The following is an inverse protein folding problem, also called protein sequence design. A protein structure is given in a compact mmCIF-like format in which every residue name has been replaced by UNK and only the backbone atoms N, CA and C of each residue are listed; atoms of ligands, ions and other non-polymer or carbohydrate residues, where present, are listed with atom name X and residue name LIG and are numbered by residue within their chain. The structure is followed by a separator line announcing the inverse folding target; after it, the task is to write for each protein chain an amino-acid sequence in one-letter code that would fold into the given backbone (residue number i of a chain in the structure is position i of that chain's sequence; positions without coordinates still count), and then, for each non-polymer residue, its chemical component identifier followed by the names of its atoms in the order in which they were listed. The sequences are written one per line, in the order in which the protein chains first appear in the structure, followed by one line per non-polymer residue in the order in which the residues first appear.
data_IF_362318355207
#
_entry.id   IF_362318355207
#
_cell.length_a   1.000
_cell.length_b   1.000
_cell.length_c   1.000
_cell.angle_alpha   90.00
_cell.angle_beta   90.00
_cell.angle_gamma   90.00
#
_symmetry.space_group_name_H-M   'P 1'
#
loop_
_entity.id
_entity.type
_entity.pdbx_description
1 polymer ?
#
# COMPACT_ATOMS: atom_id res chain seq x y z
N UNK A 1 3.88 8.79 -1.40
CA UNK A 1 4.98 10.13 -1.25
C UNK A 1 5.82 10.03 -2.42
N UNK A 2 6.60 8.93 -2.71
CA UNK A 2 7.27 8.35 -3.47
C UNK A 2 6.73 8.66 -4.92
N UNK A 3 5.40 8.43 -5.16
CA UNK A 3 4.61 8.56 -6.31
C UNK A 3 4.99 10.38 -7.33
N UNK A 4 4.51 11.15 -6.27
CA UNK A 4 4.72 12.68 -6.46
C UNK A 4 6.29 12.50 -6.91
N UNK A 5 7.24 12.07 -6.70
CA UNK A 5 8.85 12.34 -6.62
C UNK A 5 9.03 11.49 -8.24
N UNK A 6 8.67 10.32 -8.70
CA UNK A 6 8.11 10.04 -10.13
C UNK A 6 7.31 10.90 -10.75
N UNK A 7 6.50 11.40 -10.45
CA UNK A 7 5.93 12.19 -11.50
C UNK A 7 6.53 13.63 -11.50
N UNK A 8 7.63 14.52 -10.76
CA UNK A 8 8.05 15.40 -10.57
C UNK A 8 9.33 14.66 -11.47
N UNK A 9 10.27 14.09 -11.85
CA UNK A 9 11.17 13.40 -12.27
C UNK A 9 10.58 13.18 -13.70
N UNK A 10 10.06 12.32 -14.00
CA UNK A 10 9.18 11.59 -15.21
C UNK A 10 7.84 11.99 -15.14
N UNK A 11 7.09 12.99 -16.26
CA UNK A 11 5.47 12.42 -16.03
C UNK A 11 5.11 11.25 -16.61
N UNK A 12 5.67 11.19 -17.66
CA UNK A 12 5.22 10.46 -18.99
C UNK A 12 5.39 9.17 -18.34
N UNK A 13 6.47 8.38 -17.47
CA UNK A 13 6.85 7.36 -16.85
C UNK A 13 5.80 7.30 -16.01
N UNK A 14 5.30 8.12 -15.00
CA UNK A 14 4.02 7.98 -14.40
C UNK A 14 2.90 7.48 -14.98
N UNK A 15 2.36 8.45 -16.35
CA UNK A 15 1.60 7.60 -17.21
C UNK A 15 1.37 6.59 -17.58
N UNK A 16 2.29 5.65 -17.65
CA UNK A 16 2.60 4.57 -18.12
C UNK A 16 2.24 3.66 -17.03
N UNK A 17 2.87 4.10 -15.81
CA UNK A 17 2.37 3.32 -14.68
C UNK A 17 1.17 2.91 -14.72
N UNK A 18 0.22 3.94 -14.41
CA UNK A 18 -0.95 4.02 -14.13
C UNK A 18 -2.05 3.75 -15.35
N UNK A 19 -1.50 3.01 -15.98
CA UNK A 19 -2.24 2.78 -17.18
C UNK A 19 -3.52 1.66 -17.23
N UNK A 20 -4.26 1.52 -17.34
CA UNK A 20 -5.63 0.60 -16.97
C UNK A 20 -5.06 -0.91 -18.07
N UNK A 21 -5.29 -1.87 -17.31
CA UNK A 21 -6.12 -1.98 -15.94
C UNK A 21 -5.65 -1.91 -15.06
N UNK A 22 -6.09 -1.21 -13.70
CA UNK A 22 -5.26 -1.06 -12.27
C UNK A 22 -5.78 -1.97 -11.54
N UNK A 23 -4.75 -3.20 -11.93
CA UNK A 23 -5.33 -4.57 -10.85
C UNK A 23 -4.16 -4.59 -9.56
N UNK A 24 -4.94 -4.83 -8.00
CA UNK A 24 -4.35 -4.66 -7.03
C UNK A 24 -2.95 -5.36 -7.37
N UNK A 25 -1.79 -4.43 -7.08
CA UNK A 25 -0.34 -5.16 -6.98
C UNK A 25 0.63 -4.76 -8.34
N UNK A 26 -0.24 -5.06 -9.93
CA UNK A 26 0.28 -4.60 -10.63
C UNK A 26 1.25 -3.33 -10.92
N UNK A 27 0.36 -2.35 -10.22
CA UNK A 27 1.28 -1.22 -10.38
C UNK A 27 2.64 -1.26 -9.69
N UNK A 28 2.90 -1.92 -8.52
CA UNK A 28 4.27 -2.00 -8.31
C UNK A 28 5.29 -3.03 -9.29
N UNK A 29 4.71 -3.93 -9.96
CA UNK A 29 5.81 -4.61 -11.01
C UNK A 29 5.84 -3.88 -11.97
N UNK A 30 4.81 -2.45 -12.41
CA UNK A 30 4.95 -1.51 -13.85
C UNK A 30 6.70 -0.91 -13.07
N UNK A 31 5.98 -0.02 -11.74
CA UNK A 31 7.07 0.84 -10.95
C UNK A 31 9.04 -0.27 -11.43
N UNK A 32 8.54 -1.24 -10.73
CA UNK A 32 9.84 -2.52 -10.83
C UNK A 32 10.58 -2.13 -12.25
N UNK A 33 9.42 -2.12 -13.19
CA UNK A 33 10.04 -3.16 -14.74
C UNK A 33 10.54 -1.50 -15.50
N UNK A 34 9.89 -0.39 -15.12
CA UNK A 34 9.89 0.73 -16.03
C UNK A 34 11.37 1.29 -15.07
N UNK A 35 11.47 1.43 -14.01
CA UNK A 35 12.37 2.26 -13.66
C UNK A 35 13.40 1.54 -12.16
N UNK A 36 13.27 0.25 -12.51
CA UNK A 36 14.07 -0.87 -11.16
C UNK A 36 13.84 -0.36 -9.84
N UNK A 37 12.73 0.49 -9.09
CA UNK A 37 12.54 0.34 -8.01
C UNK A 37 10.92 0.63 -7.72
N UNK A 38 9.79 0.88 -6.55
CA UNK A 38 8.94 0.63 -6.42
C UNK A 38 8.61 1.87 -5.46
N UNK A 39 7.47 3.01 -5.14
CA UNK A 39 7.16 3.85 -4.40
C UNK A 39 7.47 3.61 -3.25
N UNK A 40 7.17 2.66 -2.59
CA UNK A 40 7.51 2.33 -1.04
C UNK A 40 8.83 2.34 -0.67
N UNK A 41 10.26 1.96 -1.72
CA UNK A 41 11.19 1.94 -1.80
C UNK A 41 11.92 3.45 -1.95
N UNK A 42 11.09 3.90 -2.66
CA UNK A 42 11.19 5.41 -2.48
C UNK A 42 11.25 6.52 -1.10
N UNK A 43 9.92 5.83 -0.79
CA UNK A 43 9.00 6.41 0.61
C UNK A 43 9.79 5.96 1.96
N UNK A 44 10.62 4.92 1.54
CA UNK A 44 11.59 4.30 2.68
C UNK A 44 12.92 5.42 2.75
N UNK A 45 13.72 5.25 1.60
CA UNK A 45 14.67 6.12 1.64
C UNK A 45 14.47 7.92 1.93
N UNK A 46 13.41 8.14 2.19
CA UNK A 46 12.68 9.45 2.29
C UNK A 46 12.79 9.36 3.93
N UNK A 47 11.84 8.42 4.23
CA UNK A 47 11.50 7.79 5.79
C UNK A 47 13.04 7.91 6.64
N UNK A 48 14.02 7.26 6.07
CA UNK A 48 15.28 7.29 6.46
C UNK A 48 16.00 8.19 6.99
N UNK A 49 16.18 9.52 5.81
CA UNK A 49 16.36 10.60 6.03
C UNK A 49 15.87 11.41 6.88
N UNK A 50 14.27 11.23 7.44
CA UNK A 50 13.76 11.78 8.20
C UNK A 50 14.02 11.37 9.23
N UNK A 51 14.88 10.40 9.50
CA UNK A 51 15.23 9.37 11.54
C UNK A 51 13.80 8.92 11.25
N UNK A 52 12.97 8.39 10.60
CA UNK A 52 12.12 7.49 11.16
C UNK A 52 12.79 6.23 12.03
N UNK A 53 11.46 5.56 12.50
CA UNK A 53 12.18 4.18 13.16
C UNK A 53 12.59 2.41 12.06
N UNK A 54 13.67 2.44 12.09
CA UNK A 54 14.16 1.17 11.09
C UNK A 54 13.07 -0.07 10.92
N UNK A 55 12.11 -0.41 11.50
CA UNK A 55 11.03 -0.90 11.48
C UNK A 55 10.17 -0.52 10.48
N UNK A 56 9.69 0.69 10.26
CA UNK A 56 8.83 1.41 9.54
C UNK A 56 9.60 1.77 8.13
N UNK A 57 10.82 2.00 7.69
CA UNK A 57 11.55 2.01 6.87
C UNK A 57 11.67 0.87 6.41
N UNK A 58 11.97 -0.05 6.67
CA UNK A 58 11.97 -1.40 6.50
C UNK A 58 10.40 -1.70 6.12
N UNK A 59 9.52 -1.42 6.47
CA UNK A 59 7.98 -1.64 6.39
C UNK A 59 7.59 -1.29 4.53
N UNK A 60 8.12 -0.01 4.85
CA UNK A 60 7.79 0.46 3.32
C UNK A 60 8.57 0.11 2.82
N UNK A 61 9.93 0.07 2.68
CA UNK A 61 10.95 -0.95 1.34
C UNK A 61 10.52 -2.40 1.03
N UNK A 62 9.67 -2.66 1.62
CA UNK A 62 9.65 -4.29 1.63
C UNK A 62 7.72 -4.36 0.97
N UNK A 63 7.07 -3.59 1.36
CA UNK A 63 5.76 -2.96 0.85
C UNK A 63 5.41 -3.96 -0.16
N UNK A 64 6.13 -3.57 -1.37
CA UNK A 64 5.72 -4.39 -2.44
C UNK A 64 5.92 -5.48 -2.80
N UNK A 65 6.67 -6.16 -2.11
CA UNK A 65 7.36 -8.03 -1.64
C UNK A 65 7.94 -8.60 -0.42
N UNK A 66 6.57 -8.52 0.76
CA UNK A 66 6.95 -8.60 1.75
C UNK A 66 7.48 -10.39 2.33
N UNK A 67 7.39 -10.90 1.57
CA UNK A 67 7.95 -12.32 1.28
C UNK A 67 9.23 -12.89 0.62
N UNK A 68 9.67 -12.01 -0.25
CA UNK A 68 11.28 -11.91 -0.74
C UNK A 68 12.17 -12.51 0.24
N UNK A 69 13.16 -13.34 -0.57
CA UNK A 69 14.60 -13.99 0.38
C UNK A 69 15.24 -13.36 1.36
N UNK A 70 14.76 -11.60 1.10
CA UNK A 70 16.19 -11.02 1.46
C UNK A 70 15.73 -10.05 3.13
N UNK A 71 14.46 -10.92 3.48
CA UNK A 71 14.22 -11.15 5.18
C UNK A 71 12.53 -10.51 4.73
N UNK A 72 12.02 -11.06 5.86
CA UNK A 72 10.37 -11.07 5.69
C UNK A 72 10.60 -9.71 6.94
N UNK A 73 9.39 -8.63 6.66
CA UNK A 73 8.91 -8.07 7.68
C UNK A 73 7.58 -7.84 7.52
N UNK A 74 7.61 -8.39 8.85
CA UNK A 74 5.61 -8.34 9.27
C UNK A 74 5.16 -7.05 9.10
N UNK A 75 5.69 -5.86 9.28
CA UNK A 75 4.86 -4.74 8.85
C UNK A 75 4.75 -3.96 7.56
N UNK A 76 5.68 -4.48 7.03
CA UNK A 76 5.68 -4.84 5.31
C UNK A 76 4.52 -5.36 4.75
N UNK A 77 4.48 -6.65 5.29
CA UNK A 77 3.28 -7.59 5.10
C UNK A 77 1.91 -7.30 5.26
N UNK A 78 1.77 -6.18 6.33
CA UNK A 78 0.65 -5.61 6.88
C UNK A 78 0.37 -4.74 6.07
N UNK A 79 1.86 -3.88 5.73
CA UNK A 79 1.42 -2.57 4.59
C UNK A 79 0.91 -3.11 3.06
N UNK A 80 1.61 -4.21 2.55
CA UNK A 80 1.30 -5.30 1.84
C UNK A 80 -0.21 -5.40 1.62
N UNK A 81 -0.72 -5.90 2.29
CA UNK A 81 -2.17 -5.89 2.52
C UNK A 81 -3.35 -4.54 2.62
N UNK A 82 -2.68 -3.83 3.27
CA UNK A 82 -2.96 -2.93 2.81
C UNK A 82 -3.26 -2.07 1.83
N UNK A 83 -2.12 -2.25 1.17
CA UNK A 83 -2.44 -1.45 -0.66
C UNK A 83 -2.93 -2.12 -1.12
N UNK A 84 -2.83 -3.58 -1.33
CA UNK A 84 -3.81 -4.37 -2.07
C UNK A 84 -5.22 -4.28 -1.83
N UNK A 85 -5.82 -3.73 -0.60
CA UNK A 85 -7.16 -3.63 0.03
C UNK A 85 -7.76 -2.04 -0.22
N UNK A 86 -6.18 -1.08 -0.65
CA UNK A 86 -6.60 0.43 -1.12
C UNK A 86 -6.51 0.43 -2.50
N UNK A 87 -6.11 -0.41 -3.09
CA UNK A 87 -5.98 -0.72 -4.94
C UNK A 87 -7.26 -1.10 -5.20
N UNK A 88 -8.05 -1.63 -4.29
CA UNK A 88 -9.38 -2.77 -4.91
C UNK A 88 -10.34 -1.43 -5.06
N UNK A 89 -11.03 -1.38 -5.82
CA UNK A 89 -11.73 -0.51 -6.76
C UNK A 89 -13.17 -0.26 -5.73
N UNK A 90 -13.90 -1.29 -5.16
CA UNK A 90 -14.72 -1.58 -4.45
C UNK A 90 -14.45 -2.27 -3.60
N UNK A 91 -13.49 -1.87 -2.00
CA UNK A 91 -12.87 -2.93 -1.34
C UNK A 91 -13.86 -3.01 -0.15
N UNK A 92 -14.22 -4.43 0.14
CA UNK A 92 -15.26 -4.66 1.08
C UNK A 92 -14.76 -6.15 1.65
N UNK A 93 -15.48 -6.60 2.49
CA UNK A 93 -15.87 -7.52 2.84
C UNK A 93 -15.26 -9.13 1.65
N UNK A 94 -15.87 -9.12 0.98
CA UNK A 94 -15.40 -9.51 -0.83
C UNK A 94 -14.03 -9.99 -0.76
N UNK A 95 -13.41 -8.85 -0.65
CA UNK A 95 -11.98 -8.80 -0.98
C UNK A 95 -11.27 -9.53 0.14
N UNK A 96 -11.37 -10.18 0.69
CA UNK A 96 -10.72 -10.51 1.81
C UNK A 96 -9.92 -11.84 1.37
N UNK A 97 -11.07 -12.12 0.27
CA UNK A 97 -10.99 -13.51 -0.55
C UNK A 97 -9.87 -13.65 -1.56
N UNK A 98 -9.42 -12.15 -2.22
CA UNK A 98 -8.21 -12.14 -2.93
C UNK A 98 -6.98 -11.77 -2.21
N UNK A 99 -6.64 -11.73 -1.40
CA UNK A 99 -5.34 -11.06 -0.87
C UNK A 99 -5.04 -12.67 -0.69
N UNK A 100 -3.26 -12.18 -1.02
CA UNK A 100 -2.52 -13.61 -0.84
C UNK A 100 -2.60 -14.30 0.08
N UNK A 101 -2.65 -15.51 0.26
CA UNK A 101 -2.77 -16.30 1.15
C UNK A 101 -1.75 -17.17 2.28
N UNK A 102 -0.51 -16.96 1.75
CA UNK A 102 1.06 -16.90 1.89
C UNK A 102 0.98 -16.04 3.05
N UNK A 103 0.55 -14.62 2.68
CA UNK A 103 0.93 -13.51 3.48
C UNK A 103 -0.11 -13.17 4.87
N UNK A 104 -1.22 -13.79 4.69
CA UNK A 104 -2.34 -14.17 5.90
C UNK A 104 -1.70 -15.49 6.73
N UNK A 105 -1.10 -16.11 6.39
CA UNK A 105 -0.82 -17.62 6.97
C UNK A 105 0.56 -16.88 7.73
N UNK A 106 1.37 -16.10 6.87
CA UNK A 106 2.59 -15.99 7.95
C UNK A 106 1.85 -14.75 9.04
N UNK A 107 1.28 -13.68 8.71
CA UNK A 107 0.34 -12.95 9.60
C UNK A 107 -0.29 -13.67 10.85
N UNK A 108 -0.40 -14.35 10.64
CA UNK A 108 -1.71 -15.67 11.65
C UNK A 108 -3.24 -14.95 12.09
N UNK A 109 -3.66 -14.16 10.25
CA UNK A 109 -4.74 -13.57 10.25
C UNK A 109 -5.68 -14.60 10.33
N UNK A 110 -7.15 -14.11 10.81
CA UNK A 110 -8.27 -14.82 10.92
C UNK A 110 -9.27 -14.06 9.63
N UNK A 111 -9.38 -15.01 8.54
CA UNK A 111 -9.73 -14.61 7.71
C UNK A 111 -11.29 -14.63 7.60
N UNK A 112 -12.20 -14.76 8.42
CA UNK A 112 -13.25 -15.09 9.29
C UNK A 112 -13.75 -13.47 9.42
N UNK A 113 -12.89 -13.63 10.61
CA UNK A 113 -12.88 -12.33 11.66
C UNK A 113 -12.65 -11.40 10.85
N UNK A 114 -11.82 -11.01 9.89
CA UNK A 114 -11.42 -9.80 9.07
C UNK A 114 -12.91 -9.56 8.09
N UNK A 115 -13.49 -10.84 7.12
CA UNK A 115 -14.41 -10.73 6.91
C UNK A 115 -15.98 -9.77 7.65
N UNK A 116 -15.77 -10.30 8.84
CA UNK A 116 -17.28 -9.90 9.56
C UNK A 116 -16.97 -8.10 10.16
N UNK A 117 -15.51 -8.22 10.44
CA UNK A 117 -15.12 -7.25 10.72
C UNK A 117 -14.54 -5.77 9.94
N UNK A 118 -14.95 -6.42 8.59
CA UNK A 118 -14.00 -5.28 7.64
C UNK A 118 -14.59 -3.74 7.74
N UNK A 119 -14.54 -2.69 7.94
CA UNK A 119 -14.83 -1.46 8.21
C UNK A 119 -15.49 -0.89 7.08
N UNK A 120 -16.63 -0.50 7.66
CA UNK A 120 -17.16 0.43 6.78
C UNK A 120 -16.89 1.97 6.19
N UNK A 121 -16.46 2.33 4.78
CA UNK A 121 -15.71 3.36 4.43
C UNK A 121 -16.35 4.16 4.80
N UNK A 122 -17.76 4.30 5.22
CA UNK A 122 -18.26 5.67 5.40
C UNK A 122 -17.80 6.30 7.13
N UNK A 123 -17.14 5.64 7.99
CA UNK A 123 -16.47 5.66 8.90
C UNK A 123 -15.17 6.17 9.12
N UNK A 124 -14.50 5.92 8.03
CA UNK A 124 -13.24 6.53 7.75
C UNK A 124 -13.66 8.32 7.43
N UNK A 125 -14.19 8.69 7.10
CA UNK A 125 -14.83 10.21 6.02
C UNK A 125 -16.00 11.30 6.77
N UNK A 126 -15.16 11.20 8.32
CA UNK A 126 -15.88 12.33 9.29
C UNK A 126 -15.94 13.79 8.99
N UNK A 127 -16.43 14.01 7.90
CA UNK A 127 -16.14 15.55 7.27
C UNK A 127 -16.87 16.67 8.01
N UNK A 128 -17.74 16.14 8.90
CA UNK A 128 -18.89 16.80 9.90
C UNK A 128 -17.87 17.94 10.40
N UNK A 129 -16.31 18.30 10.75
CA UNK A 129 -15.51 19.12 11.07
C UNK A 129 -15.70 20.12 10.26
N UNK A 130 -15.09 20.27 9.40
CA UNK A 130 -14.75 21.29 8.25
C UNK A 130 -16.28 22.48 8.36
N UNK A 131 -17.51 22.35 8.28
CA UNK A 131 -18.18 23.43 7.68
C UNK A 131 -18.73 23.68 9.20
N UNK A 132 -18.22 23.63 10.13
CA UNK A 132 -19.21 24.29 11.30
C UNK A 132 -17.83 25.26 11.99
N UNK A 133 -17.03 26.02 11.71
CA UNK A 133 -17.02 27.37 11.86
C UNK A 133 -17.24 28.91 11.31
N UNK A 134 -18.03 29.65 12.00
CA UNK A 134 -18.46 30.65 11.51
C UNK A 134 -17.54 31.65 11.64
N UNK A 135 -16.59 32.91 11.11
CA UNK A 135 -16.26 33.53 10.83
C UNK A 135 -16.29 34.10 12.73
#
# INVERSE_FOLDING_TARGET
MGTLLIGQADPDILTQIERLPRIPGVRWQREQRLVGFTEGQITAEMARRWNFPPQMVQALQRASDPMAEDGFSRLGAVVHLAGLLAEAPDAGAHSIADLPPDVIAVLRLDTQWMRNTFPDREKFVNVSRIVNNPR
#
